data_IF_137941207798
#
_entry.id   IF_137941207798
#
_cell.length_a   1.000
_cell.length_b   1.000
_cell.length_c   1.000
_cell.angle_alpha   90.00
_cell.angle_beta   90.00
_cell.angle_gamma   90.00
#
_symmetry.space_group_name_H-M   'P 1'
#
loop_
_entity.id
_entity.type
_entity.pdbx_description
1 polymer ?
#
# COMPACT_ATOMS: atom_id res chain seq x y z
N UNK A 1 33.01 39.00 39.59
CA UNK A 1 33.05 37.29 40.00
C UNK A 1 31.98 36.82 40.46
N UNK A 2 31.25 36.02 40.22
CA UNK A 2 31.36 34.35 38.42
C UNK A 2 29.71 34.71 38.03
N UNK A 3 29.99 34.31 37.02
CA UNK A 3 28.94 33.80 36.49
C UNK A 3 28.70 32.26 36.32
N UNK A 4 27.52 31.71 36.95
CA UNK A 4 27.40 30.28 36.89
C UNK A 4 26.71 29.38 35.64
N UNK A 5 27.73 29.13 34.47
CA UNK A 5 27.41 28.71 33.73
C UNK A 5 27.15 26.91 33.97
N UNK A 6 26.44 26.26 34.23
CA UNK A 6 26.15 24.94 34.17
C UNK A 6 25.73 24.50 33.11
N UNK A 7 26.89 23.24 32.41
CA UNK A 7 26.43 22.79 30.80
C UNK A 7 25.57 21.57 31.03
N UNK A 8 24.64 21.50 30.38
CA UNK A 8 23.78 20.26 30.12
C UNK A 8 24.77 19.13 29.28
N UNK A 9 25.18 17.99 29.65
CA UNK A 9 25.67 16.85 29.46
C UNK A 9 25.22 16.43 28.50
N UNK A 10 25.36 16.09 27.42
CA UNK A 10 24.74 15.37 26.46
C UNK A 10 24.87 13.54 26.73
N UNK A 11 23.86 12.95 26.58
CA UNK A 11 23.72 11.65 27.02
C UNK A 11 24.39 11.06 25.35
N UNK A 12 25.10 10.37 25.54
CA UNK A 12 25.44 9.78 23.96
C UNK A 12 24.77 8.66 24.07
N UNK A 13 23.84 8.18 22.86
CA UNK A 13 23.35 7.31 23.06
C UNK A 13 24.09 6.12 21.69
N UNK A 14 24.43 5.23 22.78
CA UNK A 14 25.52 4.18 21.80
C UNK A 14 24.13 3.39 21.20
N UNK A 15 24.26 3.12 20.20
CA UNK A 15 24.11 2.33 18.66
C UNK A 15 24.73 0.99 18.75
N UNK A 16 24.65 0.17 20.03
CA UNK A 16 25.07 -1.05 19.56
C UNK A 16 24.46 -1.86 18.31
N UNK A 17 25.33 -1.54 17.02
CA UNK A 17 25.07 -2.03 15.89
C UNK A 17 25.50 -3.55 16.16
N UNK A 18 24.27 -4.76 15.75
CA UNK A 18 24.71 -5.86 15.93
C UNK A 18 25.34 -6.11 14.05
N UNK A 19 26.11 -6.95 13.91
CA UNK A 19 26.27 -7.43 12.89
C UNK A 19 25.52 -8.86 12.24
N UNK A 20 24.81 -8.55 11.42
CA UNK A 20 23.80 -9.60 11.17
C UNK A 20 24.47 -11.04 10.42
N UNK A 21 25.38 -11.65 10.87
CA UNK A 21 25.46 -12.84 10.23
C UNK A 21 24.51 -14.07 9.90
N UNK A 22 23.94 -13.84 8.85
CA UNK A 22 23.14 -14.68 8.23
C UNK A 22 23.80 -15.40 6.99
N UNK A 23 23.93 -16.74 6.81
CA UNK A 23 24.58 -17.49 5.97
C UNK A 23 23.85 -16.70 4.55
N UNK A 24 24.22 -15.69 3.85
CA UNK A 24 23.84 -15.61 2.54
C UNK A 24 23.46 -17.12 1.75
N UNK A 25 22.33 -17.47 1.25
CA UNK A 25 22.00 -19.17 0.75
C UNK A 25 22.39 -18.61 -0.71
N UNK A 26 23.30 -18.91 -1.06
CA UNK A 26 23.88 -19.41 -2.42
C UNK A 26 22.73 -19.97 -3.22
N UNK A 27 21.75 -19.12 -4.03
CA UNK A 27 21.23 -20.25 -5.27
C UNK A 27 21.90 -19.93 -6.22
N UNK A 28 22.58 -20.86 -6.01
CA UNK A 28 23.21 -21.61 -7.63
C UNK A 28 21.98 -22.30 -8.43
N UNK A 29 21.84 -20.95 -9.43
CA UNK A 29 21.02 -21.73 -10.86
C UNK A 29 19.98 -21.24 -10.87
N UNK A 30 19.07 -20.71 -11.65
CA UNK A 30 18.46 -20.97 -12.59
C UNK A 30 18.48 -20.45 -13.50
N UNK A 31 18.95 -21.20 -15.00
CA UNK A 31 18.98 -21.37 -16.46
C UNK A 31 16.99 -21.47 -16.59
N UNK A 32 17.50 -20.41 -17.25
CA UNK A 32 15.85 -19.88 -18.14
C UNK A 32 15.10 -18.64 -18.43
N UNK A 33 16.33 -18.13 -18.91
CA UNK A 33 16.22 -17.03 -19.79
C UNK A 33 14.61 -17.22 -20.78
N UNK A 34 13.39 -17.66 -20.19
CA UNK A 34 12.07 -17.92 -20.65
C UNK A 34 11.95 -16.44 -22.00
N UNK A 35 12.37 -16.42 -23.26
CA UNK A 35 12.12 -15.63 -24.33
C UNK A 35 10.06 -15.73 -23.96
N UNK A 36 9.87 -15.00 -23.55
CA UNK A 36 8.49 -14.95 -23.07
C UNK A 36 7.71 -14.34 -24.42
N UNK A 37 7.19 -15.64 -25.62
CA UNK A 37 6.42 -14.85 -26.63
C UNK A 37 5.03 -14.84 -26.24
N UNK A 38 5.08 -13.12 -26.82
CA UNK A 38 3.50 -12.69 -26.51
C UNK A 38 2.99 -13.08 -27.87
N UNK A 39 1.34 -14.07 -27.56
CA UNK A 39 0.66 -14.73 -28.61
C UNK A 39 -0.65 -13.71 -27.62
N UNK A 40 -1.74 -13.21 -28.27
CA UNK A 40 -3.33 -12.99 -28.42
C UNK A 40 -4.03 -14.54 -27.42
N UNK A 41 -4.56 -14.09 -26.56
CA UNK A 41 -5.34 -15.42 -25.54
C UNK A 41 -6.95 -14.37 -24.79
N UNK A 42 -7.48 -15.75 -25.23
CA UNK A 42 -8.76 -15.23 -24.95
C UNK A 42 -8.95 -15.52 -23.23
N UNK A 43 -9.53 -14.42 -22.51
CA UNK A 43 -10.08 -14.83 -21.23
C UNK A 43 -11.27 -14.49 -20.43
N UNK A 44 -11.77 -15.13 -19.82
CA UNK A 44 -13.39 -15.57 -18.92
C UNK A 44 -13.33 -14.23 -18.10
N UNK A 45 -14.16 -13.30 -18.27
CA UNK A 45 -14.18 -11.92 -17.27
C UNK A 45 -14.99 -12.75 -15.77
N UNK A 46 -13.99 -12.48 -14.85
CA UNK A 46 -15.24 -12.63 -13.40
C UNK A 46 -16.02 -12.16 -13.30
N UNK A 47 -16.33 -10.93 -13.34
CA UNK A 47 -17.47 -10.39 -13.19
C UNK A 47 -18.89 -10.22 -13.74
N UNK A 48 -18.08 -10.41 -15.24
CA UNK A 48 -20.02 -10.62 -16.16
C UNK A 48 -19.48 -11.90 -17.27
N UNK A 49 -18.65 -13.01 -16.71
CA UNK A 49 -18.58 -14.08 -17.66
C UNK A 49 -17.87 -14.31 -19.00
N UNK A 50 -18.29 -12.81 -19.97
CA UNK A 50 -18.49 -12.85 -21.35
C UNK A 50 -16.57 -12.66 -21.30
N UNK A 51 -16.26 -13.29 -22.19
CA UNK A 51 -14.74 -13.27 -22.93
C UNK A 51 -14.41 -12.18 -23.48
N UNK A 52 -12.89 -11.78 -22.75
CA UNK A 52 -12.50 -10.32 -23.70
C UNK A 52 -10.66 -10.89 -24.18
N UNK A 53 -10.60 -10.35 -25.24
CA UNK A 53 -8.77 -10.33 -25.81
C UNK A 53 -7.90 -9.65 -24.84
N UNK A 54 -6.86 -10.68 -24.49
CA UNK A 54 -5.42 -10.09 -23.79
C UNK A 54 -4.54 -10.34 -25.01
N UNK A 55 -4.62 -9.33 -25.47
CA UNK A 55 -3.21 -9.22 -26.67
C UNK A 55 -2.02 -9.35 -26.71
N UNK A 56 -1.16 -9.32 -27.58
CA UNK A 56 0.30 -10.04 -27.51
C UNK A 56 0.76 -8.38 -27.04
N UNK A 57 0.33 -7.17 -27.94
CA UNK A 57 0.84 -5.69 -27.22
C UNK A 57 0.56 -5.23 -25.54
N UNK A 58 -0.85 -5.86 -24.94
CA UNK A 58 -1.10 -5.82 -23.80
C UNK A 58 -0.32 -6.70 -22.65
N UNK A 59 0.46 -7.64 -23.39
CA UNK A 59 0.99 -8.45 -22.37
C UNK A 59 2.64 -8.21 -22.49
N UNK A 60 2.97 -7.22 -23.99
CA UNK A 60 4.37 -6.60 -23.77
C UNK A 60 4.08 -5.22 -22.71
N UNK A 61 2.87 -4.60 -22.69
CA UNK A 61 3.04 -3.72 -21.88
C UNK A 61 2.63 -3.84 -20.18
N UNK A 62 2.19 -5.19 -20.08
CA UNK A 62 1.69 -5.43 -18.33
C UNK A 62 3.68 -6.16 -18.20
N UNK A 63 4.51 -6.92 -18.91
CA UNK A 63 5.68 -7.36 -18.97
C UNK A 63 6.94 -5.73 -18.26
N UNK A 64 6.37 -4.93 -19.07
CA UNK A 64 7.19 -3.79 -19.26
C UNK A 64 7.26 -2.63 -17.87
N UNK A 65 6.10 -2.91 -17.01
CA UNK A 65 5.62 -2.60 -15.91
C UNK A 65 5.53 -3.25 -14.73
N UNK A 66 6.14 -4.59 -15.11
CA UNK A 66 6.49 -5.17 -13.70
C UNK A 66 5.20 -6.41 -13.60
N UNK A 67 3.60 -6.43 -14.38
CA UNK A 67 2.80 -6.84 -14.00
C UNK A 67 3.08 -7.89 -14.52
N UNK A 68 3.44 -9.10 -13.43
CA UNK A 68 3.42 -10.49 -14.29
C UNK A 68 1.84 -11.04 -14.04
N UNK A 69 0.72 -10.42 -13.67
CA UNK A 69 -0.61 -10.94 -13.43
C UNK A 69 -1.84 -10.68 -14.59
N UNK A 70 -2.05 -11.92 -15.03
CA UNK A 70 -2.97 -11.63 -16.21
C UNK A 70 -3.95 -11.26 -15.84
N UNK A 71 -5.04 -10.30 -16.70
CA UNK A 71 -6.24 -9.39 -16.30
C UNK A 71 -7.40 -10.39 -15.68
N UNK A 72 -7.76 -10.45 -14.88
CA UNK A 72 -9.16 -11.37 -14.33
C UNK A 72 -10.50 -10.80 -14.68
N UNK A 73 -10.08 -9.42 -15.66
CA UNK A 73 -11.50 -8.62 -15.80
C UNK A 73 -11.56 -7.74 -17.14
N UNK A 74 -12.45 -7.83 -17.88
CA UNK A 74 -12.74 -7.54 -19.17
C UNK A 74 -12.61 -5.81 -18.93
N UNK A 75 -11.79 -5.66 -20.28
CA UNK A 75 -12.14 -3.75 -19.77
C UNK A 75 -13.01 -2.75 -19.15
N UNK A 76 -14.30 -3.10 -20.22
CA UNK A 76 -15.53 -2.70 -19.38
C UNK A 76 -15.85 -2.67 -17.88
N UNK A 77 -15.93 -4.46 -17.16
CA UNK A 77 -15.71 -3.61 -15.88
C UNK A 77 -14.60 -3.31 -15.12
N UNK A 78 -13.22 -3.07 -15.56
CA UNK A 78 -12.25 -2.22 -15.29
C UNK A 78 -12.57 -0.93 -15.60
N UNK A 79 -13.01 -0.40 -16.73
CA UNK A 79 -13.67 0.87 -16.54
C UNK A 79 -14.80 1.02 -15.74
N UNK A 80 -15.77 0.47 -15.80
CA UNK A 80 -16.89 0.45 -14.73
C UNK A 80 -16.74 0.26 -13.58
N UNK A 81 -15.56 0.00 -12.76
CA UNK A 81 -15.11 0.52 -11.66
C UNK A 81 -14.16 1.87 -11.22
N UNK A 82 -13.56 1.96 -12.22
CA UNK A 82 -12.77 3.23 -11.94
C UNK A 82 -14.05 4.54 -12.02
N UNK A 83 -14.92 4.32 -12.75
CA UNK A 83 -15.89 5.05 -12.82
C UNK A 83 -16.82 5.28 -11.39
N UNK A 84 -17.19 4.00 -10.97
CA UNK A 84 -17.74 3.84 -9.99
C UNK A 84 -17.03 4.25 -8.30
N UNK A 85 -15.17 3.87 -8.60
CA UNK A 85 -14.65 4.78 -7.50
C UNK A 85 -14.33 5.90 -7.55
N UNK A 86 -14.28 6.28 -9.21
CA UNK A 86 -13.90 8.11 -9.08
C UNK A 86 -15.05 8.68 -8.95
N UNK A 87 -16.88 8.62 -8.56
CA UNK A 87 -18.09 8.83 -9.10
C UNK A 87 -17.97 8.93 -7.38
N UNK A 88 -17.30 9.16 -6.11
CA UNK A 88 -17.06 9.08 -5.02
C UNK A 88 -17.97 9.02 -4.29
N UNK A 89 -18.45 7.61 -4.32
CA UNK A 89 -19.61 6.94 -3.16
C UNK A 89 -19.32 8.28 -2.23
N UNK A 90 -20.73 9.20 -1.63
CA UNK A 90 -20.61 9.90 -0.91
C UNK A 90 -20.82 9.25 0.51
N UNK A 91 -19.57 8.82 1.06
CA UNK A 91 -18.91 7.96 2.19
C UNK A 91 -19.65 8.79 3.05
N UNK A 92 -20.37 8.57 4.24
CA UNK A 92 -21.34 9.01 5.24
C UNK A 92 -20.07 9.08 6.09
N UNK A 93 -19.86 10.18 6.53
CA UNK A 93 -19.03 10.88 7.30
C UNK A 93 -19.58 10.12 8.74
N UNK A 94 -19.28 10.14 9.81
CA UNK A 94 -19.72 9.80 10.79
C UNK A 94 -18.67 10.27 11.86
N UNK A 95 -19.56 11.55 12.30
CA UNK A 95 -18.56 11.91 13.66
C UNK A 95 -18.56 11.18 15.29
N UNK A 96 -16.75 11.79 15.66
CA UNK A 96 -16.23 10.78 15.94
C UNK A 96 -15.57 11.58 17.38
N UNK A 97 -15.35 11.47 18.21
CA UNK A 97 -13.70 12.35 19.29
C UNK A 97 -12.80 11.70 18.88
N UNK A 98 -11.93 12.25 18.68
CA UNK A 98 -10.34 11.80 18.51
C UNK A 98 -9.55 11.46 20.42
N UNK A 99 -9.31 10.15 19.94
CA UNK A 99 -9.08 9.61 21.69
C UNK A 99 -7.24 10.04 22.17
N UNK A 100 -6.95 10.67 21.01
CA UNK A 100 -5.61 11.65 21.91
C UNK A 100 -5.73 12.77 22.33
N UNK A 101 -6.46 13.69 21.43
CA UNK A 101 -6.50 15.29 21.65
C UNK A 101 -8.01 15.88 21.41
N UNK A 102 -9.15 15.21 22.21
CA UNK A 102 -10.19 14.95 22.58
C UNK A 102 -11.30 16.06 21.28
N UNK A 103 -10.33 16.21 20.13
CA UNK A 103 -10.79 17.44 19.12
C UNK A 103 -11.84 16.35 18.43
N UNK A 104 -13.60 16.88 17.93
CA UNK A 104 -14.64 16.42 16.70
C UNK A 104 -14.00 15.90 15.49
N UNK A 105 -14.24 15.06 14.79
CA UNK A 105 -13.06 14.30 13.72
C UNK A 105 -14.44 13.73 12.88
N UNK A 106 -14.07 13.76 11.58
CA UNK A 106 -15.28 12.93 10.76
C UNK A 106 -14.52 11.62 10.00
N UNK A 107 -14.70 10.62 10.42
CA UNK A 107 -14.13 9.61 10.12
C UNK A 107 -15.36 8.68 8.41
N UNK A 108 -14.88 7.69 6.89
CA UNK A 108 -15.54 7.21 6.33
C UNK A 108 -16.09 5.99 6.58
N UNK A 109 -15.56 5.63 8.37
CA UNK A 109 -16.09 4.29 8.68
C UNK A 109 -16.91 4.30 9.59
N UNK A 110 -17.66 3.21 10.31
CA UNK A 110 -18.32 3.13 11.55
C UNK A 110 -17.98 3.10 12.50
N UNK A 111 -17.65 3.75 13.84
CA UNK A 111 -16.24 3.78 14.72
C UNK A 111 -16.95 2.44 15.42
N UNK A 112 -16.70 1.47 15.58
CA UNK A 112 -16.95 0.37 16.51
C UNK A 112 -16.74 0.19 17.85
N UNK A 113 -16.11 1.06 18.66
CA UNK A 113 -15.50 1.44 19.72
C UNK A 113 -14.09 0.31 20.33
N UNK A 114 -14.07 -0.62 19.46
CA UNK A 114 -13.03 -1.44 19.78
C UNK A 114 -11.27 -1.13 19.14
N UNK A 115 -11.29 -0.52 18.19
CA UNK A 115 -10.27 0.66 18.06
C UNK A 115 -10.42 1.83 18.48
N UNK A 116 -9.32 2.51 19.22
CA UNK A 116 -9.15 4.08 19.23
C UNK A 116 -9.42 4.85 17.87
N UNK A 117 -10.05 5.83 17.64
CA UNK A 117 -10.19 6.71 16.70
C UNK A 117 -9.16 8.07 16.88
N UNK A 118 -8.43 8.25 15.55
CA UNK A 118 -7.66 9.44 15.69
C UNK A 118 -7.64 10.24 15.20
N UNK A 119 -8.16 12.09 14.88
CA UNK A 119 -8.07 12.60 13.99
C UNK A 119 -6.74 12.53 12.83
N UNK A 120 -6.55 13.39 11.70
CA UNK A 120 -5.47 13.16 10.66
C UNK A 120 -3.97 13.60 11.26
N UNK A 121 -3.68 14.44 12.48
CA UNK A 121 -3.13 14.92 12.81
C UNK A 121 -2.17 13.54 13.90
N UNK A 122 -3.14 13.40 14.85
CA UNK A 122 -2.63 12.35 15.81
C UNK A 122 -2.66 11.28 15.22
N UNK A 123 -2.82 10.83 13.59
CA UNK A 123 -2.72 9.54 13.53
C UNK A 123 -1.39 9.28 12.38
N UNK A 124 -1.09 10.49 12.25
CA UNK A 124 0.38 11.25 11.45
C UNK A 124 1.46 11.20 12.28
N UNK A 125 1.20 10.93 14.06
CA UNK A 125 1.91 11.32 15.12
C UNK A 125 2.19 9.83 15.71
N UNK A 126 0.90 9.40 16.20
CA UNK A 126 0.93 7.94 17.05
C UNK A 126 0.99 6.77 16.04
N UNK A 127 0.26 6.76 14.73
CA UNK A 127 -0.38 5.84 14.08
C UNK A 127 0.82 5.36 13.04
N UNK A 128 2.17 5.74 13.12
CA UNK A 128 3.16 5.21 12.07
C UNK A 128 4.00 4.07 12.81
N UNK A 129 3.44 3.83 14.02
CA UNK A 129 5.14 2.77 14.53
C UNK A 129 4.40 1.29 14.21
#
# INVERSE_FOLDING_TARGET
>A
MFANRATIAAARWRVVRHPSSGPRRDYKGRPGSVTVSFVDRTLTCRDCGREFLFTAGEQEFYQSRGLQNEPRRCPECRAARRQADGNGRARVMHDVICSNCGKPTQVPFVPTGARPVYCLDCFQTVGRR
#
